data_IF_657651728094
#
_entry.id   IF_657651728094
#
_cell.length_a   1.000
_cell.length_b   1.000
_cell.length_c   1.000
_cell.angle_alpha   90.00
_cell.angle_beta   90.00
_cell.angle_gamma   90.00
#
_symmetry.space_group_name_H-M   'P 1'
#
loop_
_entity.id
_entity.type
_entity.pdbx_description
1 polymer ?
#
# COMPACT_ATOMS: atom_id res chain seq x y z
N UNK A 1 -8.03 -5.71 -16.50
CA UNK A 1 -7.37 -4.66 -16.00
C UNK A 1 -8.49 -3.29 -16.89
N UNK A 2 -8.80 -2.03 -15.94
CA UNK A 2 -9.79 -1.29 -16.11
C UNK A 2 -8.56 0.19 -17.00
N UNK A 3 -9.45 1.04 -17.44
CA UNK A 3 -8.67 1.99 -18.58
C UNK A 3 -7.78 2.63 -17.15
N UNK A 4 -8.13 2.87 -15.74
CA UNK A 4 -6.80 3.01 -14.99
C UNK A 4 -5.98 2.22 -15.06
N UNK A 5 -5.41 1.33 -14.84
CA UNK A 5 -4.51 0.37 -15.41
C UNK A 5 -3.12 1.77 -15.74
N UNK A 6 -2.36 0.82 -14.51
CA UNK A 6 -1.08 1.31 -15.29
C UNK A 6 -0.14 0.69 -16.59
N UNK A 7 0.07 1.94 -17.67
CA UNK A 7 -0.10 1.41 -19.29
C UNK A 7 1.54 1.39 -19.47
N UNK A 8 2.34 2.08 -18.82
CA UNK A 8 3.72 1.80 -19.04
C UNK A 8 4.82 1.70 -17.78
N UNK A 9 6.27 1.42 -18.24
CA UNK A 9 7.32 1.44 -17.04
C UNK A 9 7.63 2.38 -16.17
N UNK A 10 7.31 3.87 -17.21
CA UNK A 10 7.66 5.19 -16.05
C UNK A 10 6.56 5.24 -14.98
N UNK A 11 5.46 4.60 -15.58
CA UNK A 11 4.07 5.20 -14.63
C UNK A 11 4.82 4.31 -13.16
N UNK A 12 4.92 2.99 -13.94
CA UNK A 12 4.75 2.02 -12.77
C UNK A 12 6.15 2.61 -11.52
N UNK A 13 7.31 2.95 -12.33
CA UNK A 13 8.46 3.18 -12.03
C UNK A 13 7.95 4.55 -10.43
N UNK A 14 7.15 5.43 -11.02
CA UNK A 14 7.21 6.58 -10.29
C UNK A 14 5.98 5.83 -8.78
N UNK A 15 4.81 5.36 -9.42
CA UNK A 15 4.08 4.49 -7.98
C UNK A 15 5.43 3.48 -6.89
N UNK A 16 6.63 2.57 -7.73
CA UNK A 16 7.34 2.31 -6.95
C UNK A 16 7.92 3.33 -6.07
N UNK A 17 8.48 4.29 -6.65
CA UNK A 17 9.13 5.51 -6.06
C UNK A 17 8.12 6.22 -4.51
N UNK A 18 7.07 6.36 -5.18
CA UNK A 18 5.94 6.52 -3.88
C UNK A 18 5.79 5.61 -2.91
N UNK A 19 5.61 4.61 -3.02
CA UNK A 19 5.73 3.22 -2.24
C UNK A 19 7.17 3.48 -1.44
N UNK A 20 8.24 3.36 -1.65
CA UNK A 20 9.54 3.86 -0.88
C UNK A 20 9.46 5.39 -0.27
N UNK A 21 9.15 6.28 -0.66
CA UNK A 21 8.85 7.67 0.34
C UNK A 21 7.57 7.46 1.27
N UNK A 22 6.90 6.55 0.92
CA UNK A 22 5.36 7.03 2.14
C UNK A 22 5.47 5.54 2.57
N UNK A 23 5.73 4.35 2.50
CA UNK A 23 5.73 3.07 2.76
C UNK A 23 4.21 2.54 2.27
N UNK A 24 3.48 3.33 1.61
CA UNK A 24 1.91 2.66 0.98
C UNK A 24 2.16 2.53 -0.62
N UNK A 25 1.33 1.68 -0.79
CA UNK A 25 0.24 1.39 -2.21
C UNK A 25 -1.03 2.01 -2.33
N UNK A 26 -0.71 2.54 -3.48
CA UNK A 26 -2.60 2.55 -3.91
C UNK A 26 -3.25 2.00 -5.08
N UNK A 27 -3.68 1.62 -5.36
CA UNK A 27 -4.47 0.87 -6.31
C UNK A 27 -6.17 1.75 -6.26
N UNK A 28 -6.24 3.05 -7.13
CA UNK A 28 -6.83 3.61 -7.18
C UNK A 28 -8.27 3.18 -8.58
N UNK A 29 -8.59 2.21 -8.45
CA UNK A 29 -9.56 1.27 -9.07
C UNK A 29 -8.74 1.09 -10.72
N UNK A 30 -7.44 0.57 -10.54
CA UNK A 30 -6.68 -0.44 -11.74
C UNK A 30 -7.02 -1.52 -11.66
N UNK A 31 -7.65 -2.15 -10.91
CA UNK A 31 -8.07 -3.74 -10.97
C UNK A 31 -9.72 -3.89 -10.96
N UNK A 32 -10.55 -2.59 -10.30
CA UNK A 32 -11.63 -2.79 -10.77
C UNK A 32 -12.52 -1.51 -10.31
N UNK A 33 -13.16 -0.58 -11.09
CA UNK A 33 -13.30 0.78 -11.09
C UNK A 33 -14.62 1.01 -10.01
N UNK A 34 -14.31 2.09 -8.87
CA UNK A 34 -15.27 1.86 -7.89
C UNK A 34 -14.71 1.91 -6.67
N UNK A 35 -13.52 0.67 -6.69
CA UNK A 35 -12.73 -0.07 -5.37
C UNK A 35 -11.45 0.66 -5.87
N UNK A 36 -10.85 1.43 -4.42
CA UNK A 36 -9.86 1.77 -4.24
C UNK A 36 -9.28 1.18 -2.62
N UNK A 37 -7.34 0.12 -3.56
CA UNK A 37 -6.95 -0.12 -2.21
C UNK A 37 -5.99 0.35 -1.62
N UNK A 38 -5.57 0.58 -0.51
CA UNK A 38 -4.58 1.16 0.44
C UNK A 38 -3.82 -0.37 0.72
N UNK A 39 -2.64 -0.38 0.09
CA UNK A 39 -1.55 -1.12 1.03
C UNK A 39 -0.36 -1.00 1.42
N UNK A 40 0.56 -1.51 2.24
CA UNK A 40 1.42 -1.29 2.99
C UNK A 40 2.67 -3.11 2.42
N UNK A 41 3.62 -3.03 3.00
CA UNK A 41 4.57 -3.88 3.09
C UNK A 41 4.94 -4.45 4.72
N UNK A 42 5.34 -5.71 4.53
CA UNK A 42 5.73 -6.44 6.03
C UNK A 42 7.51 -6.44 5.32
N UNK A 43 8.23 -6.25 6.00
CA UNK A 43 9.83 -6.22 5.69
C UNK A 43 10.62 -7.26 6.97
N UNK A 44 11.81 -8.14 6.23
CA UNK A 44 12.30 -8.08 7.29
C UNK A 44 13.82 -7.80 7.09
N UNK A 45 14.80 -7.95 7.56
CA UNK A 45 16.26 -7.00 7.62
C UNK A 45 17.07 -7.18 5.91
N UNK A 46 16.59 -8.57 5.50
CA UNK A 46 17.04 -8.82 4.06
C UNK A 46 16.06 -8.49 3.05
N UNK A 47 14.59 -8.54 2.98
CA UNK A 47 13.79 -8.22 2.17
C UNK A 47 12.24 -8.09 2.59
N UNK A 48 11.09 -7.67 1.49
CA UNK A 48 10.14 -7.36 1.85
C UNK A 48 9.27 -8.75 2.04
N UNK A 49 8.33 -9.51 3.17
CA UNK A 49 8.09 -10.93 2.60
C UNK A 49 6.77 -10.69 2.76
N UNK A 50 5.67 -9.83 2.54
CA UNK A 50 4.15 -9.83 2.93
C UNK A 50 3.89 -8.60 2.82
N UNK A 51 2.93 -8.70 2.18
CA UNK A 51 1.79 -7.32 1.62
C UNK A 51 0.63 -7.46 2.64
N UNK A 52 0.16 -6.08 2.76
CA UNK A 52 -1.26 -6.35 3.68
C UNK A 52 -1.95 -4.65 2.89
N UNK A 53 -3.36 -5.05 2.56
CA UNK A 53 -3.98 -4.01 2.05
C UNK A 53 -5.72 -4.17 2.82
N UNK A 54 -6.08 -3.06 2.56
CA UNK A 54 -7.47 -2.69 2.76
C UNK A 54 -8.40 -2.27 1.52
N UNK A 55 -9.20 -2.65 1.04
CA UNK A 55 -10.35 -2.26 0.06
C UNK A 55 -10.91 -1.42 0.41
N UNK A 56 -11.70 -0.42 -0.09
CA UNK A 56 -12.79 0.61 0.07
C UNK A 56 -13.42 0.62 -1.15
N UNK A 57 -14.58 1.17 -1.05
CA UNK A 57 -15.31 1.84 -1.95
C UNK A 57 -14.83 3.03 -1.89
N UNK A 58 -15.01 4.17 -3.01
CA UNK A 58 -14.38 5.32 -3.60
C UNK A 58 -14.62 5.93 -2.28
N UNK A 59 -16.33 6.65 -2.30
CA UNK A 59 -16.70 7.71 -0.93
C UNK A 59 -15.63 6.83 -0.01
N UNK A 60 -15.17 5.84 0.93
CA UNK A 60 -14.83 5.44 1.78
C UNK A 60 -13.27 5.78 2.43
N UNK A 61 -12.40 5.53 1.05
CA UNK A 61 -11.87 6.52 0.75
C UNK A 61 -11.24 7.56 0.85
N UNK A 62 -12.29 8.29 0.27
CA UNK A 62 -11.80 10.05 0.08
C UNK A 62 -12.13 10.58 1.86
N UNK A 63 -12.97 9.79 1.96
CA UNK A 63 -13.38 10.23 3.86
C UNK A 63 -12.19 9.58 4.74
N UNK A 64 -11.82 8.18 4.46
CA UNK A 64 -10.81 7.59 5.77
C UNK A 64 -9.29 7.63 5.08
N UNK A 65 -8.80 7.80 3.84
CA UNK A 65 -7.69 7.69 3.56
C UNK A 65 -6.19 7.92 4.41
N UNK A 66 -6.19 8.78 4.75
CA UNK A 66 -5.22 9.58 5.93
C UNK A 66 -5.32 8.39 7.05
N UNK A 67 -6.55 8.55 7.96
CA UNK A 67 -6.16 7.23 9.00
C UNK A 67 -6.51 5.82 8.35
N UNK A 68 -6.82 5.33 7.58
CA UNK A 68 -6.35 4.01 7.03
C UNK A 68 -4.94 3.76 6.71
N UNK A 69 -4.42 4.91 6.18
CA UNK A 69 -2.60 5.29 5.83
C UNK A 69 -1.97 4.84 6.85
N UNK A 70 -2.31 5.70 7.74
CA UNK A 70 -1.27 5.74 8.72
C UNK A 70 -2.03 4.29 9.83
N UNK A 71 -2.64 3.82 9.89
CA UNK A 71 -3.41 2.80 11.03
C UNK A 71 -2.40 1.81 10.37
N UNK A 72 -2.40 1.25 8.74
CA UNK A 72 -1.61 0.20 8.40
C UNK A 72 -0.58 0.14 8.20
N UNK A 73 0.41 1.73 7.87
CA UNK A 73 1.82 1.37 8.26
C UNK A 73 2.23 0.93 9.83
N UNK A 74 1.60 1.83 10.92
CA UNK A 74 1.51 1.23 12.41
C UNK A 74 1.39 -0.12 12.65
N UNK A 75 0.42 -0.84 11.94
CA UNK A 75 0.11 -2.66 11.90
C UNK A 75 1.23 -3.07 11.34
N UNK A 76 1.67 -2.62 10.09
CA UNK A 76 2.64 -3.50 9.51
C UNK A 76 3.99 -3.27 9.97
N UNK A 77 4.42 -2.39 10.45
CA UNK A 77 5.50 -1.93 11.64
C UNK A 77 5.16 -2.87 12.74
N UNK A 78 4.26 -3.29 13.65
CA UNK A 78 3.73 -3.93 14.65
C UNK A 78 3.82 -4.64 14.32
N UNK A 79 3.72 -5.77 12.94
CA UNK A 79 3.77 -7.35 12.71
C UNK A 79 5.44 -7.62 12.77
N UNK A 80 6.04 -6.24 11.51
CA UNK A 80 7.44 -6.56 11.70
C UNK A 80 7.94 -6.56 13.14
N UNK A 81 7.59 -6.11 14.16
CA UNK A 81 8.16 -6.36 15.26
C UNK A 81 8.32 -7.69 16.08
N UNK A 82 7.11 -7.95 15.95
CA UNK A 82 6.28 -9.08 16.43
C UNK A 82 7.15 -10.79 16.27
N UNK A 83 7.27 -10.42 14.63
CA UNK A 83 7.84 -11.45 13.82
C UNK A 83 9.57 -11.23 14.22
N UNK A 84 10.25 -10.30 15.12
CA UNK A 84 11.68 -10.14 15.55
C UNK A 84 12.40 -9.71 13.89
N UNK A 85 11.47 -8.43 12.94
CA UNK A 85 12.05 -8.06 11.72
C UNK A 85 11.98 -6.70 11.92
N UNK A 86 11.96 -5.94 13.47
CA UNK A 86 12.06 -4.73 14.00
C UNK A 86 13.68 -4.30 13.88
N UNK A 87 13.87 -3.19 13.50
CA UNK A 87 15.53 -2.81 13.95
C UNK A 87 15.48 -2.45 15.14
N UNK A 88 17.08 -3.39 15.43
CA UNK A 88 17.52 -3.50 16.77
C UNK A 88 17.93 -1.85 17.08
#
# INVERSE_FOLDING_TARGET
MTERGVTDFNQLKDEFLHIKQTRLSLDDGQLRLGMTCIGTYIQSPDKVKLGIAVSLSNSEYDDKKVQIGDALVKLAQAIENRMGFGSM
#
